data_IF_862695271928
#
_entry.id   IF_862695271928
#
_cell.length_a   1.000
_cell.length_b   1.000
_cell.length_c   1.000
_cell.angle_alpha   90.00
_cell.angle_beta   90.00
_cell.angle_gamma   90.00
#
_symmetry.space_group_name_H-M   'P 1'
#
loop_
_entity.id
_entity.type
_entity.pdbx_description
1 polymer ?
#
# COMPACT_ATOMS: atom_id res chain seq x y z
N UNK A 1 -10.64 -11.97 -0.88
CA UNK A 1 -11.07 -10.69 0.41
C UNK A 1 -9.63 -9.54 -0.31
N UNK A 2 -10.33 -8.37 -0.11
CA UNK A 2 -9.02 -7.52 -0.06
C UNK A 2 -7.76 -7.40 1.01
N UNK A 3 -6.86 -6.91 1.52
CA UNK A 3 -6.35 -6.24 2.28
C UNK A 3 -6.52 -5.28 2.68
N UNK A 4 -7.66 -4.98 4.19
CA UNK A 4 -7.90 -3.64 4.25
C UNK A 4 -6.20 -3.45 5.34
N UNK A 5 -6.28 -1.43 4.62
CA UNK A 5 -5.31 -1.39 5.46
C UNK A 5 -6.05 -0.17 6.63
N UNK A 6 -4.74 -0.57 7.50
CA UNK A 6 -5.83 0.62 8.90
C UNK A 6 -6.08 1.98 8.68
N UNK A 7 -6.82 3.09 9.57
CA UNK A 7 -7.09 3.86 9.17
C UNK A 7 -5.99 5.44 9.81
N UNK A 8 -5.34 4.48 10.22
CA UNK A 8 -3.47 5.43 10.16
C UNK A 8 -2.90 4.40 9.87
N UNK A 9 -1.70 4.82 9.24
CA UNK A 9 -0.33 4.49 8.93
C UNK A 9 0.93 5.70 8.96
N UNK A 10 1.46 5.26 9.90
CA UNK A 10 2.35 6.08 10.41
C UNK A 10 3.96 4.82 10.44
N UNK A 11 4.95 5.70 10.77
CA UNK A 11 6.06 5.26 11.69
C UNK A 11 6.31 4.29 12.61
N UNK A 12 5.23 4.57 13.33
CA UNK A 12 4.94 3.57 14.40
C UNK A 12 4.10 2.75 13.96
N UNK A 13 3.63 2.52 12.89
CA UNK A 13 3.06 1.02 13.11
C UNK A 13 3.63 0.18 11.84
N UNK A 14 4.21 0.50 10.57
CA UNK A 14 4.20 0.50 9.48
C UNK A 14 5.35 -0.42 9.76
N UNK A 15 6.32 -0.61 10.25
CA UNK A 15 7.07 -1.76 10.28
C UNK A 15 6.03 -3.38 10.56
N UNK A 16 5.22 -3.15 11.64
CA UNK A 16 4.07 -4.38 11.99
C UNK A 16 3.22 -4.32 10.70
N UNK A 17 2.69 -3.11 9.94
CA UNK A 17 1.97 -3.49 9.22
C UNK A 17 2.26 -4.52 8.11
N UNK A 18 3.54 -3.77 7.06
CA UNK A 18 4.49 -4.68 6.31
C UNK A 18 4.64 -6.14 6.28
N UNK A 19 4.89 -6.35 7.74
CA UNK A 19 5.10 -7.61 7.76
C UNK A 19 3.95 -8.40 7.79
N UNK A 20 2.91 -7.94 8.37
CA UNK A 20 1.54 -8.40 8.50
C UNK A 20 1.24 -8.53 7.08
N UNK A 21 1.32 -7.87 5.94
CA UNK A 21 1.11 -7.96 4.61
C UNK A 21 1.77 -9.35 4.24
N UNK A 22 3.23 -9.40 4.59
CA UNK A 22 4.00 -10.15 3.92
C UNK A 22 3.46 -11.66 4.30
N UNK A 23 2.98 -11.68 5.38
CA UNK A 23 2.32 -13.06 6.34
C UNK A 23 1.19 -13.78 5.09
N UNK A 24 0.36 -12.46 4.53
CA UNK A 24 -0.88 -12.96 3.97
C UNK A 24 -0.89 -12.41 2.47
N UNK A 25 0.14 -12.74 1.53
CA UNK A 25 0.42 -12.56 0.00
C UNK A 25 -0.91 -12.51 -0.46
N UNK A 26 -0.82 -13.46 -0.60
CA UNK A 26 -2.37 -13.76 -1.67
C UNK A 26 -3.27 -12.75 -1.25
N UNK A 27 -3.66 -12.02 -0.16
CA UNK A 27 -4.74 -10.95 0.08
C UNK A 27 -4.23 -9.66 -0.38
N UNK A 28 -2.75 -9.67 -0.64
CA UNK A 28 -1.73 -8.54 -1.16
C UNK A 28 -2.20 -7.72 -2.15
N UNK A 29 -2.73 -8.96 -3.23
CA UNK A 29 -3.33 -8.81 -4.73
C UNK A 29 -4.16 -7.17 -4.91
N UNK A 30 -5.25 -7.31 -3.73
CA UNK A 30 -5.81 -5.97 -3.41
C UNK A 30 -5.48 -5.93 -2.32
N UNK A 31 -5.53 -4.25 -1.79
CA UNK A 31 -4.82 -3.46 -0.99
C UNK A 31 -6.19 -2.65 -0.88
N UNK A 32 -7.33 -2.47 -0.12
CA UNK A 32 -8.18 -1.51 0.30
C UNK A 32 -7.80 -0.48 1.03
N UNK A 33 -8.31 1.23 0.94
CA UNK A 33 -7.50 1.97 1.37
C UNK A 33 -8.59 2.45 2.12
N UNK A 34 -9.69 2.23 2.02
CA UNK A 34 -11.48 3.07 2.40
C UNK A 34 -11.11 3.15 3.33
N UNK A 35 -10.39 2.71 4.72
CA UNK A 35 -10.39 3.30 5.81
C UNK A 35 -9.15 4.05 6.10
N UNK A 36 -8.57 4.43 5.10
CA UNK A 36 -7.04 4.89 5.58
C UNK A 36 -7.52 6.96 5.50
N UNK A 37 -6.90 7.25 6.80
CA UNK A 37 -7.65 8.42 6.59
C UNK A 37 -6.41 9.58 7.33
N UNK A 38 -5.45 8.58 8.13
CA UNK A 38 -4.12 9.01 9.07
C UNK A 38 -3.19 8.60 8.36
N UNK A 39 -2.12 9.35 7.13
CA UNK A 39 -0.92 8.61 7.01
C UNK A 39 0.07 9.61 6.27
N UNK A 40 1.43 9.29 6.29
CA UNK A 40 2.32 10.21 5.79
C UNK A 40 2.85 9.08 4.88
N UNK A 41 4.11 10.03 3.99
CA UNK A 41 4.57 9.03 3.72
C UNK A 41 5.44 7.82 3.22
N UNK A 42 5.07 7.22 5.23
CA UNK A 42 5.74 5.90 5.26
C UNK A 42 4.48 4.81 4.61
N UNK A 43 3.42 5.10 4.24
CA UNK A 43 2.28 4.53 3.73
C UNK A 43 3.15 3.79 2.01
N UNK A 44 3.70 4.37 1.55
CA UNK A 44 4.39 4.53 0.37
C UNK A 44 5.00 3.42 0.28
N UNK A 45 5.81 3.83 1.44
CA UNK A 45 7.14 2.52 1.69
C UNK A 45 6.81 1.30 2.40
N UNK A 46 5.12 1.90 2.59
CA UNK A 46 4.69 0.12 2.99
C UNK A 46 4.34 -1.02 1.54
N UNK A 47 3.63 0.32 0.89
CA UNK A 47 3.14 -0.23 -0.48
C UNK A 47 4.12 -0.92 -1.63
N UNK A 48 5.24 -0.09 -1.80
CA UNK A 48 6.54 -0.53 -2.33
C UNK A 48 7.09 -1.39 -1.89
N UNK A 49 7.29 -2.04 -0.72
CA UNK A 49 7.46 -2.94 -0.36
C UNK A 49 6.55 -4.44 -0.32
N UNK A 50 5.69 -4.37 -0.85
CA UNK A 50 4.63 -5.40 -0.74
C UNK A 50 4.75 -5.38 -2.59
N UNK A 51 4.80 -4.50 -2.73
CA UNK A 51 4.89 -4.51 -4.58
C UNK A 51 6.24 -5.15 -5.09
N UNK A 52 6.92 -4.70 -4.37
CA UNK A 52 8.24 -5.48 -4.87
C UNK A 52 8.19 -6.65 -4.44
N UNK A 53 7.80 -7.67 -3.50
CA UNK A 53 7.61 -8.71 -2.91
C UNK A 53 6.59 -9.69 -4.26
N UNK A 54 5.67 -9.17 -4.32
CA UNK A 54 4.60 -9.75 -5.36
C UNK A 54 5.33 -9.53 -7.04
N UNK A 55 6.37 -8.57 -7.28
CA UNK A 55 6.71 -8.73 -8.59
C UNK A 55 7.87 -9.62 -8.81
N UNK A 56 8.54 -10.06 -7.71
CA UNK A 56 9.18 -11.51 -7.75
C UNK A 56 8.42 -12.53 -8.25
N UNK A 57 7.19 -12.78 -7.90
CA UNK A 57 6.11 -14.12 -8.36
C UNK A 57 5.08 -13.42 -9.81
N UNK A 58 5.93 -12.27 -10.54
CA UNK A 58 5.17 -12.14 -11.47
C UNK A 58 4.11 -11.33 -11.17
N UNK A 59 3.46 -10.78 -9.97
CA UNK A 59 2.00 -10.21 -9.91
C UNK A 59 2.64 -9.14 -9.51
N UNK A 60 1.39 -8.26 -8.82
CA UNK A 60 1.46 -6.71 -8.86
C UNK A 60 -0.13 -6.92 -7.47
N UNK A 61 0.03 -5.34 -7.12
CA UNK A 61 -0.58 -5.34 -5.59
C UNK A 61 -1.85 -4.06 -6.92
N UNK A 62 -3.17 -4.42 -6.22
CA UNK A 62 -3.95 -3.47 -6.76
C UNK A 62 -4.22 -2.65 -5.74
N UNK A 63 -4.11 -1.51 -5.59
CA UNK A 63 -4.87 -0.39 -4.76
C UNK A 63 -6.04 0.19 -5.25
N UNK A 64 -7.19 -0.06 -3.90
CA UNK A 64 -8.64 0.17 -4.59
C UNK A 64 -9.08 1.39 -3.50
N UNK A 65 -9.92 2.14 -3.43
CA UNK A 65 -10.36 3.15 -2.75
C UNK A 65 -9.37 4.10 -1.83
N UNK A 66 -8.64 4.37 -2.89
CA UNK A 66 -7.42 5.58 -2.47
C UNK A 66 -7.76 6.87 -2.28
N UNK A 67 -7.71 6.96 -1.01
CA UNK A 67 -7.69 9.05 -0.42
C UNK A 67 -7.24 9.65 -1.65
N UNK A 68 -7.54 10.71 -2.15
CA UNK A 68 -7.10 11.48 -2.91
C UNK A 68 -5.26 11.98 -2.54
N UNK A 69 -5.59 12.32 -1.46
CA UNK A 69 -4.72 12.87 -0.76
C UNK A 69 -3.35 11.75 -0.82
N UNK A 70 -3.59 10.36 -0.78
CA UNK A 70 -2.34 9.39 -1.39
C UNK A 70 -2.26 9.50 -2.56
N UNK A 71 -3.25 9.79 -3.76
CA UNK A 71 -2.80 9.56 -5.18
C UNK A 71 -1.97 10.77 -5.36
N UNK A 72 -1.52 11.76 -4.87
CA UNK A 72 -1.00 12.97 -5.12
C UNK A 72 0.19 13.03 -4.20
N UNK A 73 0.50 12.22 -3.09
CA UNK A 73 1.59 11.96 -2.55
C UNK A 73 2.10 10.91 -3.45
N UNK A 74 1.88 10.04 -3.86
CA UNK A 74 2.43 9.06 -4.63
C UNK A 74 2.96 9.58 -5.68
N UNK A 75 2.05 10.16 -6.76
CA UNK A 75 2.39 11.14 -7.97
C UNK A 75 3.77 12.34 -7.31
N UNK A 76 3.96 12.71 -6.03
CA UNK A 76 4.95 13.96 -6.09
C UNK A 76 6.39 12.87 -5.27
N UNK A 77 6.10 11.48 -5.29
CA UNK A 77 7.08 10.70 -5.27
C UNK A 77 7.03 9.95 -6.52
N UNK A 78 6.73 10.25 -7.48
CA UNK A 78 6.62 9.46 -8.97
C UNK A 78 6.92 7.90 -8.93
N UNK A 79 5.59 7.52 -7.70
CA UNK A 79 5.50 6.20 -7.89
C UNK A 79 3.95 5.35 -7.93
N UNK A 80 3.37 6.46 -8.68
CA UNK A 80 1.56 6.10 -8.73
C UNK A 80 1.71 5.17 -9.73
N UNK A 81 2.66 5.00 -10.69
CA UNK A 81 2.53 3.73 -11.90
C UNK A 81 2.75 3.07 -11.03
N UNK A 82 4.09 2.89 -10.72
CA UNK A 82 4.40 1.62 -10.17
C UNK A 82 3.52 0.91 -9.34
N UNK A 83 2.47 1.30 -8.30
CA UNK A 83 1.49 1.39 -7.73
C UNK A 83 0.09 0.91 -7.82
N UNK A 84 -0.08 1.44 -9.20
CA UNK A 84 -1.15 1.43 -10.18
C UNK A 84 -2.06 2.22 -9.75
N UNK A 85 -1.64 3.97 -8.96
CA UNK A 85 -2.50 4.77 -8.58
C UNK A 85 -2.29 5.95 -9.75
N UNK A 86 -2.44 5.46 -10.56
CA UNK A 86 -2.08 6.97 -11.60
C UNK A 86 -3.44 6.96 -12.54
#
# INVERSE_FOLDING_TARGET
>A
MPFLLPSKVTQENAVQLEKDGLLNELVLQTVDCSALTDFDSTVLTVLLAWQKKLLVKDQHISVVHAPHKLKVLAGVYGVSELLGLA
#
